data_IF_513213480730
#
_entry.id   IF_513213480730
#
_cell.length_a   1.000
_cell.length_b   1.000
_cell.length_c   1.000
_cell.angle_alpha   90.00
_cell.angle_beta   90.00
_cell.angle_gamma   90.00
#
_symmetry.space_group_name_H-M   'P 1'
#
loop_
_entity.id
_entity.type
_entity.pdbx_description
1 polymer ?
#
# COMPACT_ATOMS: atom_id res chain seq x y z
N UNK A 1 -9.39 -18.82 -35.28
CA UNK A 1 -9.48 -17.73 -34.36
C UNK A 1 -9.26 -18.32 -32.80
N UNK A 2 -8.31 -17.98 -32.43
CA UNK A 2 -7.62 -18.60 -31.12
C UNK A 2 -8.51 -17.33 -30.33
N UNK A 3 -9.43 -17.99 -29.27
CA UNK A 3 -10.39 -16.79 -28.61
C UNK A 3 -8.79 -16.68 -27.56
N UNK A 4 -8.32 -15.41 -27.32
CA UNK A 4 -7.45 -15.31 -26.05
C UNK A 4 -8.07 -16.07 -24.68
N UNK A 5 -7.79 -16.64 -24.50
CA UNK A 5 -8.15 -17.20 -22.94
C UNK A 5 -7.64 -15.91 -22.15
N UNK A 6 -8.49 -15.75 -21.35
CA UNK A 6 -8.39 -14.58 -20.39
C UNK A 6 -7.82 -15.09 -19.16
N UNK A 7 -6.49 -14.83 -18.87
CA UNK A 7 -6.35 -15.53 -17.06
C UNK A 7 -6.60 -16.03 -16.45
N UNK A 8 -7.46 -16.70 -15.82
CA UNK A 8 -8.06 -17.05 -14.46
C UNK A 8 -8.08 -16.25 -13.21
N UNK A 9 -8.79 -16.02 -13.16
CA UNK A 9 -8.41 -15.07 -11.44
C UNK A 9 -8.11 -15.94 -10.41
N UNK A 10 -6.77 -16.12 -9.65
CA UNK A 10 -5.82 -17.07 -8.84
C UNK A 10 -7.24 -17.48 -7.68
N UNK A 11 -7.05 -18.67 -7.26
CA UNK A 11 -8.16 -18.91 -6.46
C UNK A 11 -7.61 -19.10 -5.29
N UNK A 12 -5.91 -18.83 -5.10
CA UNK A 12 -5.80 -18.94 -3.66
C UNK A 12 -4.65 -17.57 -3.92
N UNK A 13 -4.46 -17.20 -2.32
CA UNK A 13 -3.30 -16.03 -2.28
C UNK A 13 -2.03 -16.83 -2.64
N UNK A 14 -1.92 -18.06 -2.57
CA UNK A 14 -0.22 -18.47 -3.29
C UNK A 14 -0.03 -17.94 -4.70
N UNK A 15 -1.38 -18.68 -4.71
CA UNK A 15 -1.53 -18.68 -6.56
C UNK A 15 -1.08 -17.37 -7.25
N UNK A 16 -1.87 -16.70 -6.46
CA UNK A 16 -1.89 -14.68 -6.58
C UNK A 16 -0.53 -14.59 -6.71
N UNK A 17 -0.40 -15.07 -5.35
CA UNK A 17 1.56 -14.10 -5.42
C UNK A 17 2.27 -14.64 -6.41
N UNK A 18 2.58 -16.40 -6.53
CA UNK A 18 3.32 -17.29 -7.62
C UNK A 18 2.64 -16.08 -9.42
N UNK A 19 1.76 -16.08 -9.68
CA UNK A 19 0.96 -15.26 -10.87
C UNK A 19 1.64 -13.65 -11.05
N UNK A 20 1.68 -13.45 -9.87
CA UNK A 20 2.62 -11.40 -10.25
C UNK A 20 3.79 -12.04 -9.95
N UNK A 21 4.11 -12.84 -9.03
CA UNK A 21 6.05 -12.99 -9.18
C UNK A 21 6.52 -13.49 -10.56
N UNK A 22 5.77 -14.28 -11.42
CA UNK A 22 5.74 -14.94 -12.73
C UNK A 22 6.00 -13.94 -13.93
N UNK A 23 4.41 -13.29 -13.62
CA UNK A 23 4.62 -12.43 -14.92
C UNK A 23 4.43 -10.93 -14.86
N UNK A 24 4.65 -10.64 -13.36
CA UNK A 24 3.98 -8.94 -12.98
C UNK A 24 5.27 -8.83 -12.60
N UNK A 25 6.09 -9.10 -11.76
CA UNK A 25 7.00 -8.49 -10.85
C UNK A 25 8.03 -7.84 -11.68
N UNK A 26 8.91 -8.42 -12.45
CA UNK A 26 10.15 -8.01 -13.41
C UNK A 26 9.19 -6.53 -14.14
N UNK A 27 7.83 -7.10 -14.82
CA UNK A 27 7.52 -6.01 -15.69
C UNK A 27 6.85 -4.57 -14.73
N UNK A 28 6.32 -4.87 -13.60
CA UNK A 28 5.96 -3.58 -13.01
C UNK A 28 6.79 -3.15 -12.51
N UNK A 29 7.56 -3.29 -12.04
CA UNK A 29 9.29 -2.67 -11.85
C UNK A 29 9.40 -2.12 -13.04
N UNK A 30 9.91 -2.33 -13.85
CA UNK A 30 10.04 -1.83 -15.16
C UNK A 30 9.17 -0.76 -15.84
N UNK A 31 7.94 -1.25 -16.05
CA UNK A 31 6.60 -0.65 -16.18
C UNK A 31 6.56 0.69 -15.30
N UNK A 32 6.20 0.90 -13.63
CA UNK A 32 6.69 1.57 -13.08
C UNK A 32 7.93 2.30 -13.19
N UNK A 33 9.24 2.35 -13.18
CA UNK A 33 10.37 2.42 -14.00
C UNK A 33 9.77 3.29 -15.02
N UNK A 34 9.33 3.02 -15.90
CA UNK A 34 8.97 3.64 -17.44
C UNK A 34 8.22 4.72 -17.02
N UNK A 35 7.09 4.24 -16.67
CA UNK A 35 5.75 5.70 -16.06
C UNK A 35 6.71 6.70 -15.45
N UNK A 36 7.24 6.32 -14.61
CA UNK A 36 8.32 7.66 -13.49
C UNK A 36 9.12 8.60 -14.96
N UNK A 37 10.11 7.07 -15.57
CA UNK A 37 10.94 7.61 -16.37
C UNK A 37 10.50 9.33 -17.52
N UNK A 38 9.28 8.39 -17.87
CA UNK A 38 8.64 9.23 -18.71
C UNK A 38 7.73 10.58 -18.29
N UNK A 39 6.99 10.14 -17.63
CA UNK A 39 5.80 11.37 -16.95
C UNK A 39 6.86 11.93 -15.53
N UNK A 40 7.59 11.31 -14.78
CA UNK A 40 8.25 12.12 -13.81
C UNK A 40 9.56 13.07 -13.91
N UNK A 41 10.40 12.13 -14.48
CA UNK A 41 11.84 12.92 -15.12
C UNK A 41 11.42 13.93 -15.92
N UNK A 42 10.46 14.06 -16.70
CA UNK A 42 10.24 14.93 -18.26
C UNK A 42 9.35 16.05 -17.86
N UNK A 43 8.71 16.67 -17.04
CA UNK A 43 7.62 17.63 -16.50
C UNK A 43 7.96 17.77 -14.97
N UNK A 44 8.92 18.89 -14.75
CA UNK A 44 9.01 19.37 -13.26
C UNK A 44 7.57 20.52 -13.05
N UNK A 45 6.31 19.61 -13.24
CA UNK A 45 5.05 20.09 -12.55
C UNK A 45 5.10 19.50 -11.70
N UNK A 46 5.54 20.79 -10.44
CA UNK A 46 5.57 20.12 -8.73
C UNK A 46 4.00 19.59 -8.44
N UNK A 47 2.66 20.59 -8.84
CA UNK A 47 1.45 19.83 -8.77
C UNK A 47 1.06 18.07 -9.28
N UNK A 48 1.41 18.30 -10.41
CA UNK A 48 0.95 16.73 -11.29
C UNK A 48 1.87 15.92 -10.37
N UNK A 49 3.04 16.42 -9.89
CA UNK A 49 3.34 15.23 -9.39
C UNK A 49 3.08 14.94 -7.58
N UNK A 50 2.74 16.04 -6.93
CA UNK A 50 2.35 15.94 -5.77
C UNK A 50 0.83 15.66 -6.11
N UNK A 51 -0.07 15.71 -7.01
CA UNK A 51 -1.19 15.19 -7.09
C UNK A 51 -1.44 13.20 -7.53
N UNK A 52 -0.01 12.87 -8.02
CA UNK A 52 -0.17 11.42 -8.81
C UNK A 52 0.37 10.80 -7.50
N UNK A 53 1.56 11.29 -6.58
CA UNK A 53 1.63 10.52 -5.22
C UNK A 53 0.42 10.34 -4.02
N UNK A 54 -0.37 11.87 -3.88
CA UNK A 54 -1.88 11.87 -3.38
C UNK A 54 -2.71 10.69 -3.92
N UNK A 55 -2.92 10.89 -5.08
CA UNK A 55 -3.52 9.51 -5.45
C UNK A 55 -3.30 8.37 -5.38
N UNK A 56 -1.53 8.01 -5.87
CA UNK A 56 -1.28 6.56 -5.06
C UNK A 56 -1.48 6.27 -2.99
N UNK A 57 -1.20 7.42 -2.23
CA UNK A 57 -1.48 7.06 -1.27
C UNK A 57 -2.91 7.08 -1.12
N UNK A 58 -4.02 7.71 -1.52
CA UNK A 58 -5.22 7.40 -1.53
C UNK A 58 -5.81 6.03 -1.87
N UNK A 59 -5.44 5.15 -2.83
CA UNK A 59 -4.92 4.09 -2.97
C UNK A 59 -4.62 3.01 -2.03
N UNK A 60 -3.58 3.43 -1.39
CA UNK A 60 -3.08 2.87 -0.84
C UNK A 60 -3.70 2.13 0.75
N UNK A 61 -4.45 3.65 0.77
CA UNK A 61 -5.28 3.66 2.47
C UNK A 61 -6.59 2.92 1.80
N UNK A 62 -7.27 3.79 0.84
CA UNK A 62 -8.45 2.61 -0.07
C UNK A 62 -8.47 0.98 0.35
N UNK A 63 -7.23 0.50 -0.22
CA UNK A 63 -7.09 -1.19 -0.43
C UNK A 63 -6.99 -1.74 0.81
N UNK A 64 -5.88 -0.78 1.84
CA UNK A 64 -6.31 -1.12 3.56
C UNK A 64 -7.34 -1.14 4.29
N UNK A 65 -8.57 -0.30 3.72
CA UNK A 65 -9.47 -0.16 4.08
C UNK A 65 -10.48 -1.25 4.07
N UNK A 66 -10.59 -1.62 2.46
CA UNK A 66 -10.92 -2.96 2.09
C UNK A 66 -10.79 -4.11 2.31
N UNK A 67 -9.21 -4.61 2.16
CA UNK A 67 -8.62 -5.86 3.33
C UNK A 67 -9.20 -5.88 4.67
N UNK A 68 -9.06 -4.55 5.30
CA UNK A 68 -9.49 -5.04 6.81
C UNK A 68 -11.37 -5.22 6.81
N UNK A 69 -12.39 -4.22 6.30
CA UNK A 69 -13.54 -4.46 6.21
C UNK A 69 -14.04 -5.72 5.49
N UNK A 70 -13.36 -6.87 4.59
CA UNK A 70 -13.20 -8.10 4.50
C UNK A 70 -12.81 -8.63 5.42
N UNK A 71 -11.84 -8.83 6.15
CA UNK A 71 -11.32 -9.34 7.04
C UNK A 71 -11.97 -9.52 8.16
N UNK A 72 -12.77 -8.59 8.66
CA UNK A 72 -13.77 -8.18 9.87
C UNK A 72 -15.37 -8.86 9.28
N UNK A 73 -14.95 -8.92 8.47
CA UNK A 73 -16.75 -9.68 7.86
C UNK A 73 -18.03 -8.94 7.70
N UNK A 74 -17.40 -7.55 7.42
CA UNK A 74 -18.48 -6.64 7.17
C UNK A 74 -18.96 -5.99 5.94
N UNK A 75 -17.99 -6.80 5.03
CA UNK A 75 -18.49 -7.04 3.95
C UNK A 75 -17.66 -8.71 3.24
N UNK A 76 -19.19 -9.18 2.98
CA UNK A 76 -19.09 -10.42 2.45
C UNK A 76 -20.14 -10.90 1.05
N UNK A 77 -19.79 -9.43 0.03
CA UNK A 77 -20.44 -10.02 -0.80
C UNK A 77 -19.62 -11.03 -1.98
N UNK A 78 -20.21 -11.87 -2.63
CA UNK A 78 -19.46 -12.88 -3.33
C UNK A 78 -17.78 -12.50 -3.90
N UNK A 79 -18.26 -11.46 -4.63
CA UNK A 79 -17.35 -10.96 -5.79
C UNK A 79 -16.53 -10.21 -5.14
N UNK A 80 -16.29 -9.57 -4.06
CA UNK A 80 -15.43 -9.44 -2.83
C UNK A 80 -14.54 -10.30 -2.36
N UNK A 81 -15.19 -11.63 -2.04
CA UNK A 81 -14.34 -13.14 -1.24
C UNK A 81 -13.78 -13.32 -2.58
N UNK A 82 -14.25 -13.21 -4.03
CA UNK A 82 -13.32 -13.75 -5.01
C UNK A 82 -12.00 -12.69 -5.82
N UNK A 83 -12.03 -11.40 -5.12
CA UNK A 83 -10.75 -10.93 -5.44
C UNK A 83 -10.19 -10.96 -4.38
N UNK A 84 -10.33 -11.31 -3.07
CA UNK A 84 -9.59 -11.41 -1.94
C UNK A 84 -7.82 -11.65 -2.02
N UNK A 85 -7.58 -12.68 -2.62
CA UNK A 85 -6.52 -13.45 -3.20
C UNK A 85 -5.60 -12.00 -3.72
N UNK A 86 -6.51 -11.55 -4.70
CA UNK A 86 -5.76 -10.68 -5.38
C UNK A 86 -4.80 -9.13 -4.83
N UNK A 87 -5.61 -9.06 -3.16
CA UNK A 87 -5.94 -7.74 -2.97
C UNK A 87 -4.21 -7.58 -2.57
N UNK A 88 -3.49 -8.54 -1.85
CA UNK A 88 -2.09 -8.44 -1.44
C UNK A 88 -1.28 -8.10 -2.40
N UNK A 89 -1.41 -8.59 -3.71
CA UNK A 89 -0.44 -8.01 -5.09
C UNK A 89 -1.06 -6.66 -5.26
N UNK A 90 -2.40 -6.02 -5.46
CA UNK A 90 -2.43 -5.20 -5.33
C UNK A 90 -2.05 -3.98 -4.36
N UNK A 91 -2.19 -4.19 -3.69
CA UNK A 91 -1.13 -4.07 -2.61
C UNK A 91 0.20 -3.15 -2.67
N UNK A 92 0.72 -4.55 -2.99
CA UNK A 92 1.94 -4.73 -3.20
C UNK A 92 2.55 -3.72 -4.38
N UNK A 93 1.59 -3.42 -5.43
CA UNK A 93 2.08 -2.19 -6.52
C UNK A 93 1.84 -1.22 -6.12
N UNK A 94 0.80 -0.76 -5.74
CA UNK A 94 0.33 0.34 -5.26
C UNK A 94 1.22 1.29 -4.34
N UNK A 95 2.17 0.28 -3.06
CA UNK A 95 3.18 0.64 -2.38
C UNK A 95 4.45 0.59 -3.26
N UNK A 96 5.14 -0.42 -4.34
CA UNK A 96 6.17 -0.72 -4.94
C UNK A 96 6.25 0.89 -6.03
N UNK A 97 5.17 1.20 -6.60
CA UNK A 97 4.46 2.58 -7.35
C UNK A 97 5.06 3.77 -6.53
N UNK A 98 4.75 4.00 -5.02
CA UNK A 98 5.21 4.86 -4.43
C UNK A 98 6.86 4.94 -4.19
N UNK A 99 7.25 3.45 -3.92
CA UNK A 99 8.98 3.53 -3.57
C UNK A 99 9.68 4.19 -4.65
N UNK A 100 8.93 3.93 -6.17
CA UNK A 100 9.93 4.14 -7.29
C UNK A 100 9.86 5.75 -7.81
N UNK A 101 8.51 6.38 -6.88
CA UNK A 101 8.42 7.44 -7.21
C UNK A 101 8.91 8.66 -6.29
N UNK A 102 9.05 7.92 -5.00
CA UNK A 102 9.94 8.46 -4.43
C UNK A 102 11.57 7.92 -4.32
N UNK A 103 11.84 7.33 -4.96
CA UNK A 103 13.27 7.17 -5.47
C UNK A 103 13.96 7.96 -6.57
N UNK A 104 13.12 8.29 -7.40
CA UNK A 104 13.16 8.88 -8.16
C UNK A 104 13.31 10.89 -7.86
N UNK A 105 12.08 11.16 -6.76
CA UNK A 105 12.49 12.06 -6.30
C UNK A 105 13.49 12.54 -5.22
N UNK A 106 13.60 12.08 -4.35
CA UNK A 106 14.82 11.83 -3.62
C UNK A 106 16.20 11.69 -4.15
N UNK A 107 16.06 10.65 -5.01
CA UNK A 107 17.85 10.39 -5.80
C UNK A 107 18.25 12.05 -6.40
N UNK A 108 17.25 12.79 -6.79
CA UNK A 108 17.78 14.17 -7.31
C UNK A 108 18.31 14.94 -6.11
N UNK A 109 17.84 15.04 -5.00
CA UNK A 109 18.01 15.73 -3.92
C UNK A 109 19.11 15.09 -3.26
N UNK A 110 18.94 14.22 -3.54
CA UNK A 110 20.86 13.08 -2.56
C UNK A 110 21.95 13.45 -3.59
N UNK A 111 21.81 13.86 -4.49
CA UNK A 111 23.29 14.12 -5.38
C UNK A 111 23.87 15.13 -4.73
N UNK A 112 23.15 16.28 -3.58
CA UNK A 112 23.77 17.38 -2.91
C UNK A 112 23.84 17.79 -1.49
N UNK A 113 23.55 16.42 -1.31
CA UNK A 113 23.15 16.73 0.47
C UNK A 113 23.39 15.05 0.93
N UNK A 114 22.94 14.92 2.63
CA UNK A 114 23.22 13.69 3.10
C UNK A 114 22.10 13.04 2.81
N UNK A 115 20.82 13.03 2.39
CA UNK A 115 19.68 12.61 2.04
C UNK A 115 19.82 11.35 1.15
N UNK A 116 21.13 10.61 1.07
CA UNK A 116 21.36 9.33 0.53
C UNK A 116 20.74 8.42 1.28
N UNK A 117 21.04 8.13 2.56
CA UNK A 117 20.61 7.47 3.34
C UNK A 117 19.08 6.78 3.47
N UNK A 118 18.39 8.18 2.40
CA UNK A 118 16.94 7.95 2.84
C UNK A 118 16.63 7.50 0.97
N UNK A 119 17.68 7.51 -0.34
CA UNK A 119 17.45 6.42 -0.80
C UNK A 119 17.78 4.97 -0.95
N UNK A 120 18.83 5.04 0.45
CA UNK A 120 19.22 3.03 0.36
C UNK A 120 17.87 2.81 1.49
N UNK A 121 17.53 3.67 2.03
CA UNK A 121 16.11 3.03 2.75
C UNK A 121 15.34 3.04 2.15
N UNK A 122 15.02 3.76 0.71
CA UNK A 122 13.70 3.70 -0.29
C UNK A 122 14.22 2.55 -0.99
N UNK A 123 15.63 2.07 -1.19
CA UNK A 123 16.13 0.47 -2.36
C UNK A 123 15.34 -0.92 -0.94
N UNK A 124 16.13 -0.24 -0.34
CA UNK A 124 15.76 -1.62 0.80
C UNK A 124 14.19 -2.04 0.75
N UNK A 125 13.49 -0.93 1.06
CA UNK A 125 12.44 -1.09 1.07
C UNK A 125 11.42 -1.35 0.07
N UNK A 126 11.86 -1.00 -1.17
CA UNK A 126 11.30 -1.45 -2.55
C UNK A 126 12.04 -3.45 -2.89
N UNK A 127 13.40 -3.48 -2.30
CA UNK A 127 12.93 -5.24 -2.37
C UNK A 127 12.37 -5.76 -1.38
N UNK A 128 12.19 -5.29 0.01
CA UNK A 128 11.40 -5.65 0.62
C UNK A 128 9.82 -5.73 0.64
N UNK A 129 9.33 -4.76 -0.42
CA UNK A 129 8.34 -4.83 -0.91
C UNK A 129 7.84 -6.28 -1.82
N UNK A 130 9.13 -6.23 -2.54
CA UNK A 130 8.88 -7.27 -3.27
C UNK A 130 8.87 -8.56 -2.89
N UNK A 131 9.28 -9.40 -2.04
CA UNK A 131 9.76 -10.50 -1.40
C UNK A 131 8.42 -10.42 -0.08
N UNK A 132 7.63 -9.89 0.20
CA UNK A 132 6.28 -9.81 1.58
C UNK A 132 5.36 -9.54 1.59
N UNK A 133 4.94 -10.23 -0.27
CA UNK A 133 3.38 -9.88 -0.59
C UNK A 133 2.88 -10.62 0.31
N UNK A 134 2.89 -11.40 0.93
CA UNK A 134 1.96 -12.05 1.70
C UNK A 134 1.61 -11.91 2.87
N UNK A 135 2.58 -10.52 3.28
CA UNK A 135 2.22 -10.13 4.91
C UNK A 135 1.92 -8.92 4.62
N UNK A 136 1.13 -8.51 3.11
CA UNK A 136 -0.10 -7.84 2.72
C UNK A 136 -1.26 -7.44 3.39
N UNK A 137 -1.79 -9.04 3.98
CA UNK A 137 -2.82 -9.75 5.01
C UNK A 137 -2.50 -8.95 6.15
N UNK A 138 -1.83 -9.00 6.43
CA UNK A 138 -0.87 -8.30 8.53
C UNK A 138 -1.70 -7.13 8.42
N UNK A 139 -2.51 -6.58 8.74
CA UNK A 139 -3.01 -5.70 9.24
C UNK A 139 -1.83 -4.60 10.05
N UNK A 140 -1.04 -5.00 10.85
CA UNK A 140 0.23 -4.67 11.43
C UNK A 140 1.45 -3.94 10.10
N UNK A 141 1.51 -4.91 9.37
CA UNK A 141 2.40 -4.86 8.06
C UNK A 141 2.01 -3.49 7.54
N UNK A 142 0.80 -3.39 6.59
CA UNK A 142 -0.07 -2.50 6.26
C UNK A 142 -0.13 -1.24 6.67
N UNK A 143 -0.35 -1.23 7.88
CA UNK A 143 -0.29 0.56 8.99
C UNK A 143 1.41 0.70 8.70
N UNK A 144 2.60 -0.52 9.25
CA UNK A 144 3.58 0.08 9.14
C UNK A 144 4.45 0.78 7.98
N UNK A 145 3.87 0.09 6.31
CA UNK A 145 4.44 0.48 5.25
C UNK A 145 3.64 1.53 4.86
N UNK A 146 2.46 1.86 5.53
CA UNK A 146 1.36 2.94 5.34
C UNK A 146 1.95 4.24 6.03
N UNK A 147 2.85 3.86 6.86
CA UNK A 147 2.93 5.25 7.73
C UNK A 147 4.45 5.82 7.12
N UNK A 148 5.40 4.67 6.27
CA UNK A 148 6.39 5.08 5.79
C UNK A 148 6.60 5.79 4.59
N UNK A 149 5.17 5.44 3.86
CA UNK A 149 4.80 5.75 2.30
C UNK A 149 5.09 7.32 2.58
N UNK A 150 3.39 7.73 3.80
CA UNK A 150 3.14 8.60 4.06
C UNK A 150 3.88 10.06 4.99
N UNK A 151 4.91 9.39 5.54
CA UNK A 151 5.97 10.00 6.10
C UNK A 151 6.91 10.49 5.31
N UNK A 152 7.42 9.90 3.91
CA UNK A 152 8.31 9.92 2.91
C UNK A 152 7.36 10.75 1.95
N UNK A 153 5.84 11.04 1.72
CA UNK A 153 5.12 12.02 1.23
C UNK A 153 5.63 13.38 1.87
N UNK A 154 5.08 13.02 3.03
CA UNK A 154 5.04 14.41 3.76
C UNK A 154 6.28 15.16 4.09
N UNK A 155 7.57 14.32 4.21
CA UNK A 155 9.20 15.24 4.24
C UNK A 155 8.90 15.79 2.80
N UNK A 156 8.81 15.43 1.79
CA UNK A 156 8.61 16.30 0.88
C UNK A 156 7.95 17.18 0.17
N UNK A 157 6.38 17.32 0.69
CA UNK A 157 4.95 17.94 0.24
C UNK A 157 5.27 19.07 1.57
N UNK A 158 5.65 18.68 2.82
CA UNK A 158 5.29 19.82 3.81
C UNK A 158 6.41 21.18 3.84
N UNK A 159 7.96 20.75 3.27
CA UNK A 159 8.70 21.53 2.72
C UNK A 159 8.27 22.54 1.30
N UNK A 160 7.81 21.67 0.61
CA UNK A 160 6.95 22.19 -0.85
C UNK A 160 6.14 23.56 -0.73
N UNK A 161 5.25 23.03 0.21
CA UNK A 161 4.26 24.27 0.63
C UNK A 161 4.20 25.18 1.21
N UNK A 162 5.38 25.09 2.08
CA UNK A 162 6.08 26.04 3.01
C UNK A 162 7.28 26.85 2.57
N UNK A 163 7.92 26.25 1.01
CA UNK A 163 8.88 26.95 0.34
C UNK A 163 10.31 27.10 1.57
N UNK A 164 10.28 25.83 2.37
CA UNK A 164 11.66 25.86 3.48
C UNK A 164 11.70 24.52 3.45
N UNK A 165 13.33 24.01 3.76
CA UNK A 165 13.84 23.09 3.68
C UNK A 165 14.53 23.05 5.00
N UNK A 166 13.92 22.74 5.59
CA UNK A 166 14.55 22.85 7.65
C UNK A 166 14.77 21.83 8.05
N UNK A 167 15.20 21.63 9.03
CA UNK A 167 15.02 20.58 10.42
C UNK A 167 13.51 20.83 11.34
N UNK A 168 13.02 21.49 11.07
CA UNK A 168 11.85 22.42 11.44
C UNK A 168 10.73 21.27 10.75
N UNK A 169 10.89 21.38 9.19
CA UNK A 169 9.70 20.94 8.72
C UNK A 169 10.04 19.49 8.61
N UNK A 170 10.96 18.60 8.89
CA UNK A 170 11.43 17.36 9.12
C UNK A 170 10.71 16.77 10.11
N UNK A 171 10.61 17.88 11.00
CA UNK A 171 9.90 17.24 12.55
C UNK A 171 8.46 17.52 12.40
N UNK A 172 8.01 18.66 11.60
CA UNK A 172 6.34 18.54 11.38
C UNK A 172 6.18 17.45 10.21
N UNK A 173 7.11 17.11 9.65
CA UNK A 173 6.58 16.35 8.76
C UNK A 173 6.62 14.87 9.27
N UNK A 174 6.99 14.71 10.39
CA UNK A 174 6.98 13.64 11.39
C UNK A 174 5.91 13.29 12.70
N UNK A 175 4.94 14.55 12.94
CA UNK A 175 4.51 15.25 14.02
C UNK A 175 2.87 14.58 12.69
N UNK A 176 2.75 15.62 11.75
CA UNK A 176 1.60 15.09 10.94
C UNK A 176 1.51 13.65 10.36
N UNK A 177 2.66 13.11 9.57
CA UNK A 177 2.30 11.42 9.34
C UNK A 177 2.14 10.47 10.47
N UNK A 178 2.33 10.85 12.02
CA UNK A 178 1.96 10.30 13.18
C UNK A 178 0.61 10.26 13.15
N UNK A 179 0.27 11.85 13.30
CA UNK A 179 -1.20 12.20 13.43
C UNK A 179 -2.08 11.81 12.38
N UNK A 180 -2.48 11.87 11.35
CA UNK A 180 -2.78 11.17 9.66
C UNK A 180 -2.72 9.70 10.06
N UNK A 181 -1.74 8.34 10.62
CA UNK A 181 -1.82 7.30 10.91
C UNK A 181 -2.97 7.20 11.92
N UNK A 182 -2.40 7.95 13.00
CA UNK A 182 -3.60 7.95 14.52
C UNK A 182 -5.03 7.95 13.90
N UNK A 183 -5.26 9.16 13.29
CA UNK A 183 -6.66 9.36 13.01
C UNK A 183 -7.33 8.14 11.96
N UNK A 184 -6.46 7.61 11.09
CA UNK A 184 -6.85 6.39 10.16
C UNK A 184 -7.11 5.28 11.21
N UNK A 185 -6.13 5.04 11.96
CA UNK A 185 -6.37 4.38 12.50
C UNK A 185 -7.28 4.15 13.94
N UNK A 186 -8.04 5.25 14.69
CA UNK A 186 -9.34 5.56 15.30
C UNK A 186 -10.28 5.53 14.20
N UNK A 187 -10.43 5.93 12.82
CA UNK A 187 -11.46 5.41 12.00
C UNK A 187 -11.53 4.18 11.75
N UNK A 188 -10.53 3.45 11.57
CA UNK A 188 -10.52 1.79 11.37
C UNK A 188 -11.36 1.19 12.88
N UNK A 189 -10.57 1.80 13.90
CA UNK A 189 -10.84 1.21 14.96
C UNK A 189 -12.48 1.16 15.75
N UNK A 190 -12.90 2.58 15.25
CA UNK A 190 -14.54 3.06 15.54
C UNK A 190 -15.41 1.95 14.68
N UNK A 191 -14.70 2.23 13.55
CA UNK A 191 -15.71 0.80 12.45
C UNK A 191 -15.56 -0.78 12.76
N UNK A 192 -13.90 -1.04 13.48
CA UNK A 192 -14.32 -2.39 13.85
C UNK A 192 -15.57 -2.46 15.54
N UNK A 193 -15.58 -1.77 15.91
CA UNK A 193 -16.33 -1.30 17.48
C UNK A 193 -17.87 -1.60 16.84
N UNK A 194 -18.06 -0.76 16.25
CA UNK A 194 -19.93 -0.38 15.59
C UNK A 194 -20.06 -1.72 14.94
N UNK A 195 -19.75 -2.99 15.08
CA UNK A 195 -19.80 -4.38 14.45
C UNK A 195 -20.34 -5.60 15.06
N UNK A 196 -19.78 -5.00 16.78
CA UNK A 196 -19.93 -6.10 17.67
C UNK A 196 -20.89 -7.24 17.90
N UNK A 197 -21.29 -7.91 16.88
CA UNK A 197 -21.80 -9.36 18.02
C UNK A 197 -21.58 -10.33 17.12
N UNK A 198 -20.40 -10.82 17.44
CA UNK A 198 -19.90 -11.98 17.03
C UNK A 198 -19.78 -13.19 17.53
N UNK A 199 -19.96 -12.59 19.07
CA UNK A 199 -19.85 -13.63 20.74
C UNK A 199 -21.19 -14.33 20.27
N UNK A 200 -22.12 -14.14 19.53
CA UNK A 200 -23.77 -14.69 19.70
C UNK A 200 -22.93 -16.14 18.72
N UNK A 201 -22.46 -16.36 17.58
CA UNK A 201 -22.57 -17.27 16.60
C UNK A 201 -21.29 -18.55 17.14
N UNK A 202 -20.44 -18.28 17.86
CA UNK A 202 -19.30 -19.20 18.57
C UNK A 202 -20.20 -19.96 19.31
N UNK A 203 -21.64 -19.97 19.94
CA UNK A 203 -22.65 -20.96 20.64
C UNK A 203 -22.86 -21.45 20.04
N UNK A 204 -23.32 -22.06 18.76
CA UNK A 204 -23.62 -22.86 17.80
C UNK A 204 -23.50 -24.37 17.27
N UNK A 205 -21.94 -24.33 16.99
CA UNK A 205 -20.94 -24.84 16.36
C UNK A 205 -20.43 -26.76 17.36
N UNK A 206 -21.50 -26.22 18.54
CA UNK A 206 -20.73 -27.64 19.43
C UNK A 206 -22.08 -28.72 19.59
N UNK A 207 -22.83 -28.53 18.31
CA UNK A 207 -23.77 -29.98 18.99
C UNK A 207 -24.21 -30.76 17.63
N UNK A 208 -23.49 -31.44 16.61
CA UNK A 208 -23.24 -32.04 15.69
C UNK A 208 -21.73 -32.75 15.70
N UNK A 209 -21.32 -34.00 16.34
CA UNK A 209 -20.53 -35.04 16.53
C UNK A 209 -20.18 -35.29 17.22
N UNK A 210 -21.83 -36.32 17.59
CA UNK A 210 -22.01 -37.64 18.86
C UNK A 210 -22.98 -37.97 18.37
N UNK A 211 -23.46 -38.65 17.52
CA UNK A 211 -24.16 -40.18 17.00
C UNK A 211 -23.14 -40.47 15.52
N UNK A 212 -23.26 -41.95 15.69
CA UNK A 212 -22.68 -43.16 15.33
C UNK A 212 -21.88 -42.66 14.44
#
# INVERSE_FOLDING_TARGET
>A
MVRPRLPKLPKSIEEAAEWYMRYVSPLSLVAALFIDTFFLLRRVDTLLTSLVLFFYLALAASIIVLISLIQTGRLRQWWLLAVTPILPVVSQFAFGGLFIAFLSLYSRSAAYSWSWIFVVALIVLLVANERFVRFYMHFAFQVSIFFTVLFSFLIFYIPLVFRAVSPEMFVASGVASLMAVAAFLRVQAYRAQGGGDISRYRAGGRRVSRVV
#
